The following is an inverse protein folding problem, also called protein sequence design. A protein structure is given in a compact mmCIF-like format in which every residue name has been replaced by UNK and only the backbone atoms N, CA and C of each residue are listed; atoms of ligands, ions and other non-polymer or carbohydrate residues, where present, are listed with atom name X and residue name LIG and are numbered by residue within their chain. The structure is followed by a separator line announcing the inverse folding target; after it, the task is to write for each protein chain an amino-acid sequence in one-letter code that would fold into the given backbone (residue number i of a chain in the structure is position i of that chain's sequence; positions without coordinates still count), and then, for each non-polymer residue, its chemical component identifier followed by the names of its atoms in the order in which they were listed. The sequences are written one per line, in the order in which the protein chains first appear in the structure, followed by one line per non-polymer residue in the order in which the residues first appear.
data_IF_626048555621
#
_entry.id   IF_626048555621
#
_cell.length_a   1.000
_cell.length_b   1.000
_cell.length_c   1.000
_cell.angle_alpha   90.00
_cell.angle_beta   90.00
_cell.angle_gamma   90.00
#
_symmetry.space_group_name_H-M   'P 1'
#
loop_
_entity.id
_entity.type
_entity.pdbx_description
1 polymer ?
#
# COMPACT_ATOMS: atom_id res chain seq x y z
N UNK A 1 -41.48 -12.35 18.82
CA UNK A 1 -40.60 -11.57 17.74
C UNK A 1 -39.18 -12.01 18.14
N UNK A 2 -39.05 -11.95 16.73
CA UNK A 2 -36.83 -12.30 16.68
C UNK A 2 -36.64 -11.09 16.02
N UNK A 3 -35.56 -10.45 17.38
CA UNK A 3 -34.55 -9.14 16.74
C UNK A 3 -33.68 -10.11 16.23
N UNK A 4 -33.05 -9.62 14.55
CA UNK A 4 -32.19 -9.74 14.41
C UNK A 4 -30.96 -8.68 14.49
N UNK A 5 -29.82 -9.03 14.99
CA UNK A 5 -28.73 -7.76 16.06
C UNK A 5 -27.87 -8.19 15.08
N UNK A 6 -27.35 -6.83 13.75
CA UNK A 6 -26.03 -7.10 13.21
C UNK A 6 -25.08 -7.59 13.89
N UNK A 7 -23.98 -8.22 13.89
CA UNK A 7 -23.09 -8.65 14.80
C UNK A 7 -22.18 -8.07 13.93
N UNK A 8 -21.52 -6.53 14.23
CA UNK A 8 -20.27 -6.16 13.80
C UNK A 8 -19.32 -7.25 13.98
N UNK A 9 -18.81 -7.66 13.23
CA UNK A 9 -17.11 -8.04 12.70
C UNK A 9 -16.14 -7.29 13.74
N UNK A 10 -16.08 -6.87 14.92
CA UNK A 10 -15.50 -5.67 15.59
C UNK A 10 -13.67 -5.69 15.51
N UNK A 11 -13.45 -6.17 14.40
CA UNK A 11 -12.37 -6.06 13.72
C UNK A 11 -12.05 -4.23 13.15
N UNK A 12 -10.67 -3.40 13.89
CA UNK A 12 -10.67 -2.05 13.16
C UNK A 12 -10.12 -2.24 12.15
N UNK A 13 -9.82 -1.82 11.16
CA UNK A 13 -9.64 -1.28 10.18
C UNK A 13 -7.77 -0.90 10.55
N UNK A 14 -7.21 -1.61 9.79
CA UNK A 14 -5.85 -1.21 10.12
C UNK A 14 -5.00 -0.06 9.53
N UNK A 15 -4.18 0.58 10.47
CA UNK A 15 -3.65 2.15 9.66
C UNK A 15 -2.73 1.46 8.50
N UNK A 16 -2.77 1.99 7.48
CA UNK A 16 -1.73 1.71 6.56
C UNK A 16 -1.09 3.04 6.40
N UNK A 17 0.30 2.65 5.79
CA UNK A 17 1.26 3.64 5.41
C UNK A 17 2.22 3.56 3.94
N UNK A 18 2.65 4.07 3.11
CA UNK A 18 3.00 3.99 2.38
C UNK A 18 4.91 4.81 2.38
N UNK A 19 5.38 4.02 1.81
CA UNK A 19 6.87 5.07 1.61
C UNK A 19 8.02 4.50 0.80
N UNK A 20 8.76 5.29 0.09
CA UNK A 20 9.76 4.72 -0.40
C UNK A 20 11.52 5.03 -0.05
N UNK A 21 12.09 3.72 -0.18
CA UNK A 21 13.23 3.35 0.58
C UNK A 21 14.65 3.43 -0.25
N UNK A 22 15.33 3.73 0.29
CA UNK A 22 16.68 3.36 -1.18
C UNK A 22 18.05 2.19 -0.43
N UNK A 23 18.23 2.12 -1.26
CA UNK A 23 19.47 0.71 -0.97
C UNK A 23 18.94 -0.64 -0.38
N UNK A 24 17.36 -0.99 0.27
CA UNK A 24 16.71 -2.09 0.52
C UNK A 24 15.19 -1.39 0.84
N UNK A 25 14.26 -2.50 1.36
CA UNK A 25 13.25 -2.38 2.06
C UNK A 25 13.34 -1.55 3.54
N UNK A 26 13.97 -2.45 3.89
CA UNK A 26 14.43 -1.22 5.34
C UNK A 26 15.12 -0.11 5.60
N UNK A 27 15.94 0.28 4.22
CA UNK A 27 16.48 1.25 4.09
C UNK A 27 16.30 2.95 4.62
N UNK A 28 17.21 3.92 4.67
CA UNK A 28 16.15 4.78 4.80
C UNK A 28 15.53 5.85 4.27
N UNK A 29 14.52 5.98 4.43
CA UNK A 29 13.44 6.84 3.78
C UNK A 29 13.42 7.80 2.73
N UNK A 30 13.47 7.56 0.97
CA UNK A 30 13.96 8.54 0.17
C UNK A 30 12.55 9.67 -0.15
N UNK A 31 13.58 10.64 0.16
CA UNK A 31 12.66 12.01 -0.53
C UNK A 31 13.39 12.22 -1.42
N UNK A 32 13.85 12.33 -1.92
CA UNK A 32 14.64 12.74 -3.42
C UNK A 32 15.51 11.25 -4.23
N UNK A 33 15.36 11.28 -5.50
CA UNK A 33 15.88 9.77 -6.48
C UNK A 33 16.16 10.40 -7.31
N UNK A 34 17.37 9.95 -8.00
CA UNK A 34 17.59 10.29 -9.12
C UNK A 34 17.28 8.82 -10.21
N UNK A 35 17.45 9.72 -11.97
CA UNK A 35 17.06 8.68 -12.72
C UNK A 35 18.30 7.36 -12.67
N UNK A 36 17.87 6.67 -12.49
CA UNK A 36 18.36 4.87 -12.77
C UNK A 36 18.64 4.65 -11.15
N UNK A 37 18.38 5.30 -10.17
CA UNK A 37 18.66 4.47 -8.37
C UNK A 37 17.05 3.81 -8.67
N UNK A 38 17.60 2.27 -7.82
CA UNK A 38 16.75 1.63 -7.49
C UNK A 38 16.06 2.09 -6.25
N UNK A 39 14.74 2.05 -6.15
CA UNK A 39 13.77 2.51 -4.98
C UNK A 39 12.59 1.13 -4.81
N UNK A 40 12.86 1.19 -3.54
CA UNK A 40 12.28 -0.36 -2.83
C UNK A 40 10.81 0.47 -2.45
N UNK A 41 9.21 0.19 -3.02
CA UNK A 41 8.51 0.43 -2.16
C UNK A 41 7.74 0.25 -1.26
N UNK A 42 7.44 0.06 -0.23
CA UNK A 42 7.22 -0.21 1.28
C UNK A 42 5.55 0.23 1.41
N UNK A 43 4.56 -1.03 1.58
CA UNK A 43 3.45 -0.50 2.04
C UNK A 43 3.70 -1.47 3.64
N UNK A 44 2.96 -0.97 4.41
CA UNK A 44 2.97 -1.44 5.85
C UNK A 44 1.60 -1.29 6.26
N UNK A 45 1.15 -2.45 6.72
CA UNK A 45 -0.51 -2.07 7.38
C UNK A 45 -0.56 -3.02 8.79
N UNK A 46 0.07 -2.97 9.62
CA UNK A 46 -0.22 -4.05 10.90
C UNK A 46 -1.41 -4.40 11.05
N UNK A 47 -1.55 -5.31 11.35
CA UNK A 47 -2.81 -6.12 11.47
C UNK A 47 -2.49 -7.70 12.06
N UNK A 48 -3.08 -7.96 13.25
CA UNK A 48 -3.15 -9.50 13.83
C UNK A 48 -4.16 -10.04 12.71
N UNK A 49 -5.21 -9.75 12.34
CA UNK A 49 -6.45 -10.65 11.44
C UNK A 49 -6.36 -10.51 10.34
N UNK A 50 -5.83 -9.05 9.72
CA UNK A 50 -5.83 -8.91 8.57
C UNK A 50 -4.31 -8.70 7.89
N UNK A 51 -4.55 -9.03 6.28
CA UNK A 51 -2.79 -9.27 6.03
C UNK A 51 -3.77 -8.36 4.37
N UNK A 52 -2.40 -7.71 4.05
CA UNK A 52 -2.49 -6.69 2.90
C UNK A 52 -2.17 -7.11 1.28
N UNK A 53 -3.29 -6.89 0.11
CA UNK A 53 -2.76 -7.54 -1.19
C UNK A 53 -2.76 -6.02 -1.35
N UNK A 54 -1.97 -5.72 -2.37
CA UNK A 54 -1.76 -4.30 -3.73
C UNK A 54 -2.19 -4.55 -4.79
N UNK A 55 -3.27 -4.07 -4.57
CA UNK A 55 -4.38 -4.39 -5.95
C UNK A 55 -3.96 -4.08 -7.53
N UNK A 56 -3.39 -2.77 -7.00
CA UNK A 56 -3.32 -1.87 -8.60
C UNK A 56 -2.07 -0.68 -7.99
N UNK A 57 -1.59 -0.63 -8.77
CA UNK A 57 -0.14 0.75 -8.71
C UNK A 57 0.08 1.44 -10.19
N UNK A 58 0.11 2.87 -10.23
CA UNK A 58 0.19 3.84 -11.20
C UNK A 58 1.28 4.51 -11.05
N UNK A 59 1.84 4.89 -11.82
CA UNK A 59 3.24 5.79 -11.91
C UNK A 59 2.38 7.15 -12.70
N UNK A 60 2.08 7.77 -11.95
CA UNK A 60 1.53 9.53 -12.98
C UNK A 60 2.75 10.50 -13.06
N UNK A 61 2.75 10.71 -14.59
CA UNK A 61 3.65 11.71 -15.07
C UNK A 61 3.34 13.19 -14.22
N UNK A 62 2.07 13.45 -13.97
CA UNK A 62 1.42 14.85 -13.61
C UNK A 62 1.44 15.78 -14.84
N UNK A 63 0.91 14.84 -15.63
CA UNK A 63 0.42 15.39 -17.06
C UNK A 63 -0.83 14.79 -17.95
N UNK A 64 -1.28 14.06 -17.35
CA UNK A 64 -2.74 12.95 -17.11
C UNK A 64 -2.27 11.41 -18.05
N UNK A 65 -0.79 11.38 -18.08
CA UNK A 65 -0.15 10.03 -18.17
C UNK A 65 0.03 9.04 -17.62
N UNK A 66 -0.29 8.05 -17.13
CA UNK A 66 -0.12 6.81 -16.63
C UNK A 66 0.53 5.54 -16.92
N UNK A 67 1.56 5.10 -15.84
CA UNK A 67 1.72 3.69 -15.94
C UNK A 67 1.39 2.73 -14.89
N UNK A 68 1.08 1.44 -15.45
CA UNK A 68 0.93 0.28 -14.74
C UNK A 68 1.88 0.17 -14.14
N UNK A 69 2.02 -0.27 -12.37
CA UNK A 69 3.55 -0.99 -12.13
C UNK A 69 2.98 -2.41 -11.68
N UNK A 70 1.80 -2.02 -11.16
CA UNK A 70 0.88 -3.18 -10.33
C UNK A 70 -0.73 -3.40 -11.02
N UNK A 71 -1.23 -4.87 -11.38
CA UNK A 71 -2.53 -5.10 -11.98
C UNK A 71 -3.06 -5.43 -11.00
N UNK A 72 -4.34 -5.59 -11.37
CA UNK A 72 -5.59 -5.72 -10.47
C UNK A 72 -5.46 -7.03 -9.57
N UNK A 73 -4.42 -8.07 -10.50
CA UNK A 73 -4.12 -9.16 -9.52
C UNK A 73 -3.20 -9.41 -8.51
N UNK A 74 -2.29 -8.03 -8.29
CA UNK A 74 -1.33 -8.15 -7.23
C UNK A 74 0.09 -8.46 -8.47
#
# INVERSE_FOLDING_TARGET
DLTTSMLESGHAMPQCSYTLHRDSPNGPVLRYGRVGDIVFHVWDCPSDVYAMLIHSCYILDGKGGEHQVINENG
#
